data_IF_908348747749
#
_entry.id   IF_908348747749
#
_cell.length_a   1.000
_cell.length_b   1.000
_cell.length_c   1.000
_cell.angle_alpha   90.00
_cell.angle_beta   90.00
_cell.angle_gamma   90.00
#
_symmetry.space_group_name_H-M   'P 1'
#
loop_
_entity.id
_entity.type
_entity.pdbx_description
1 polymer ?
#
# COMPACT_ATOMS: atom_id res chain seq x y z
N UNK A 1 1.52 -6.81 5.21
CA UNK A 1 0.82 -6.09 3.64
C UNK A 1 1.49 -4.55 3.44
N UNK A 2 2.07 -4.04 4.09
CA UNK A 2 2.48 -2.69 3.48
C UNK A 2 4.07 -2.61 4.16
N UNK A 3 4.74 -2.61 3.17
CA UNK A 3 6.51 -2.78 3.24
C UNK A 3 7.05 -2.17 2.39
N UNK A 4 8.02 -1.62 2.59
CA UNK A 4 8.92 -0.98 1.26
C UNK A 4 10.38 -1.33 1.38
N UNK A 5 10.82 -1.48 0.32
CA UNK A 5 12.39 -2.36 -0.28
C UNK A 5 13.31 -1.03 -0.50
N UNK A 6 14.28 -1.46 -0.47
CA UNK A 6 15.48 -0.52 -1.40
C UNK A 6 15.55 -0.54 -2.46
N UNK A 7 14.82 -1.19 -3.53
CA UNK A 7 14.72 -1.00 -4.66
C UNK A 7 13.73 0.22 -5.23
N UNK A 8 12.87 0.60 -4.45
CA UNK A 8 11.45 1.24 -4.79
C UNK A 8 11.30 2.28 -3.83
N UNK A 9 11.44 2.39 -3.03
CA UNK A 9 11.77 3.48 -1.52
C UNK A 9 13.06 4.01 -1.20
N UNK A 10 13.15 5.48 -1.27
CA UNK A 10 14.86 5.92 -1.08
C UNK A 10 14.98 5.96 0.33
N UNK A 11 14.33 5.75 1.43
CA UNK A 11 14.13 5.68 3.05
C UNK A 11 14.66 4.48 3.04
N UNK A 12 14.28 3.26 2.11
CA UNK A 12 13.80 1.73 2.69
C UNK A 12 15.57 1.18 2.34
N UNK A 13 15.68 0.04 3.61
CA UNK A 13 17.22 -0.33 3.40
C UNK A 13 17.37 -2.19 2.89
N UNK A 14 15.92 -2.74 3.18
CA UNK A 14 16.13 -4.18 3.06
C UNK A 14 15.90 -4.19 1.40
N UNK A 15 16.44 -5.40 0.56
CA UNK A 15 15.80 -5.59 -0.81
C UNK A 15 14.97 -6.22 -0.79
N UNK A 16 14.11 -6.56 -2.25
CA UNK A 16 13.04 -7.62 -1.81
C UNK A 16 13.32 -8.94 -1.71
N UNK A 17 14.33 -9.67 -1.76
CA UNK A 17 15.11 -10.72 -2.11
C UNK A 17 15.14 -11.28 -0.33
N UNK A 18 15.89 -10.41 0.03
CA UNK A 18 16.39 -10.25 1.72
C UNK A 18 14.79 -10.63 2.07
N UNK A 19 13.61 -10.01 1.86
CA UNK A 19 12.51 -9.66 2.13
C UNK A 19 11.54 -11.16 2.57
N UNK A 20 11.93 -11.15 1.22
CA UNK A 20 11.06 -12.56 0.46
C UNK A 20 11.51 -14.24 1.46
N UNK A 21 12.98 -13.75 1.53
CA UNK A 21 13.81 -14.89 2.56
C UNK A 21 13.49 -14.91 3.79
N UNK A 22 13.23 -14.08 4.54
CA UNK A 22 12.89 -13.72 5.89
C UNK A 22 11.36 -14.36 6.07
N UNK A 23 10.50 -14.10 5.04
CA UNK A 23 9.11 -14.19 4.92
C UNK A 23 8.54 -15.56 5.30
N UNK A 24 9.53 -15.93 3.81
CA UNK A 24 9.35 -17.75 3.73
C UNK A 24 10.29 -18.43 5.02
N UNK A 25 11.06 -17.84 5.90
CA UNK A 25 11.84 -18.90 6.65
C UNK A 25 10.30 -18.61 7.80
N UNK A 26 9.98 -17.45 8.10
CA UNK A 26 8.59 -17.69 9.34
C UNK A 26 7.59 -17.59 8.54
N UNK A 27 7.08 -18.94 7.74
CA UNK A 27 6.06 -19.47 6.89
C UNK A 27 4.83 -18.51 6.44
N UNK A 28 5.53 -17.62 6.07
CA UNK A 28 4.36 -16.54 5.42
C UNK A 28 4.27 -16.84 3.79
N UNK A 29 3.51 -16.42 3.39
CA UNK A 29 3.15 -17.28 1.93
C UNK A 29 3.42 -16.42 0.71
N UNK A 30 2.89 -14.84 0.94
CA UNK A 30 2.85 -14.00 0.31
C UNK A 30 3.44 -12.36 1.16
N UNK A 31 3.26 -11.31 -0.07
CA UNK A 31 3.77 -9.89 0.66
C UNK A 31 2.61 -9.15 -0.44
N UNK A 32 2.96 -7.91 0.29
CA UNK A 32 2.21 -6.85 -0.88
C UNK A 32 3.78 -5.63 -0.88
N UNK A 33 4.22 -5.33 -2.07
CA UNK A 33 5.29 -4.47 -2.29
C UNK A 33 4.25 -3.47 -2.24
N UNK A 34 4.59 -2.03 -1.18
CA UNK A 34 4.06 -0.88 -1.23
C UNK A 34 5.29 0.28 -1.36
N UNK A 35 6.24 0.53 -1.99
CA UNK A 35 6.96 1.35 -2.20
C UNK A 35 6.36 2.99 -2.64
N UNK A 36 6.95 3.58 -1.71
CA UNK A 36 6.64 5.19 -1.75
C UNK A 36 6.30 5.59 -3.25
N UNK A 37 5.17 6.22 -3.84
CA UNK A 37 4.88 6.04 -5.10
C UNK A 37 5.34 5.75 -6.85
N UNK A 38 5.84 4.11 -6.46
CA UNK A 38 6.71 3.49 -7.22
C UNK A 38 6.59 2.18 -7.45
N UNK A 39 6.34 1.54 -8.02
CA UNK A 39 6.70 -0.05 -8.46
C UNK A 39 8.32 -0.53 -8.39
N UNK A 40 9.16 -0.09 -8.07
CA UNK A 40 10.50 -0.44 -8.72
C UNK A 40 11.04 -2.04 -7.80
N UNK A 41 10.36 -1.76 -6.84
CA UNK A 41 10.36 -3.33 -5.48
C UNK A 41 9.75 -4.13 -6.32
N UNK A 42 8.44 -4.08 -7.11
CA UNK A 42 7.73 -5.37 -7.38
C UNK A 42 8.59 -5.41 -8.79
N UNK A 43 8.45 -4.40 -10.05
CA UNK A 43 9.01 -4.77 -11.32
C UNK A 43 10.39 -5.23 -11.01
N UNK A 44 11.34 -4.79 -10.16
CA UNK A 44 12.74 -6.39 -10.04
C UNK A 44 12.54 -6.78 -9.71
N UNK A 45 11.73 -7.43 -8.67
CA UNK A 45 11.34 -9.07 -8.41
C UNK A 45 10.43 -9.87 -9.52
N UNK A 46 9.85 -8.79 -10.32
CA UNK A 46 8.81 -9.64 -11.15
C UNK A 46 9.98 -10.12 -12.48
N UNK A 47 11.42 -9.35 -12.53
CA UNK A 47 12.66 -9.86 -13.30
C UNK A 47 13.24 -10.62 -13.13
N UNK A 48 13.47 -10.66 -11.61
CA UNK A 48 14.79 -11.73 -11.30
C UNK A 48 14.47 -12.94 -11.04
N UNK A 49 12.81 -13.09 -10.47
CA UNK A 49 12.09 -14.08 -9.72
C UNK A 49 12.68 -15.56 -10.52
N UNK A 50 12.65 -15.90 -11.91
CA UNK A 50 12.93 -17.03 -12.56
C UNK A 50 14.03 -17.53 -12.26
N UNK A 51 15.13 -16.29 -11.84
CA UNK A 51 16.42 -17.30 -11.45
C UNK A 51 16.88 -17.76 -10.18
N UNK A 52 15.86 -17.41 -9.14
CA UNK A 52 15.74 -17.21 -7.74
C UNK A 52 15.53 -18.94 -7.09
N UNK A 53 15.34 -19.41 -8.45
CA UNK A 53 14.73 -21.05 -7.59
C UNK A 53 13.46 -21.13 -7.38
N UNK A 54 13.52 -21.78 -6.18
CA UNK A 54 12.20 -22.17 -5.24
C UNK A 54 11.61 -21.12 -4.26
N UNK A 55 12.58 -19.39 -4.24
CA UNK A 55 12.49 -18.18 -3.71
C UNK A 55 11.47 -17.67 -4.63
N UNK A 56 11.43 -17.79 -5.94
CA UNK A 56 10.83 -17.21 -6.97
C UNK A 56 9.77 -17.88 -7.00
N UNK A 57 8.94 -19.00 -6.48
CA UNK A 57 7.47 -18.75 -6.19
C UNK A 57 6.90 -18.29 -5.57
N UNK A 58 7.41 -17.59 -4.59
CA UNK A 58 6.87 -16.67 -3.72
C UNK A 58 6.06 -15.89 -4.20
N UNK A 59 4.89 -15.62 -3.25
CA UNK A 59 3.70 -14.24 -3.99
C UNK A 59 4.28 -12.93 -3.30
N UNK A 60 4.41 -12.20 -4.78
CA UNK A 60 4.71 -11.00 -4.40
C UNK A 60 3.26 -10.08 -5.55
N UNK A 61 2.62 -9.29 -4.49
CA UNK A 61 1.49 -8.48 -5.01
C UNK A 61 2.11 -6.90 -5.58
N UNK A 62 1.40 -6.29 -6.56
CA UNK A 62 1.67 -5.18 -6.65
C UNK A 62 1.02 -4.65 -6.33
N UNK A 63 1.43 -3.25 -5.39
CA UNK A 63 0.89 -2.50 -4.53
C UNK A 63 2.18 -1.02 -4.58
N UNK A 64 1.62 -0.10 -4.14
CA UNK A 64 1.85 1.16 -3.77
C UNK A 64 1.68 1.63 -2.66
N UNK A 65 2.68 2.68 -1.74
CA UNK A 65 1.64 3.50 -0.90
C UNK A 65 2.13 5.05 -1.45
N UNK A 66 1.06 5.28 -1.85
CA UNK A 66 1.25 7.01 -2.61
C UNK A 66 0.53 8.16 -1.65
N UNK A 67 1.42 8.57 -2.16
CA UNK A 67 1.65 10.29 -1.28
C UNK A 67 0.19 10.82 -1.89
N UNK A 68 -0.96 11.22 -1.29
CA UNK A 68 -1.76 12.15 -1.88
C UNK A 68 -1.43 13.75 -1.58
N UNK A 69 -2.36 14.49 -2.52
CA UNK A 69 -1.59 16.16 -2.24
C UNK A 69 -2.49 16.15 -1.53
N UNK A 70 -3.59 15.29 -0.27
CA UNK A 70 -4.68 16.25 0.31
C UNK A 70 -5.37 14.76 1.21
N UNK A 71 -4.63 13.75 0.79
CA UNK A 71 -5.71 12.53 1.67
C UNK A 71 -4.30 11.96 2.18
N UNK A 72 -3.67 12.40 2.62
CA UNK A 72 -2.42 11.21 3.36
C UNK A 72 -1.54 10.15 2.46
N UNK A 73 -1.36 9.41 3.01
CA UNK A 73 -0.88 8.01 2.55
C UNK A 73 -1.75 6.98 2.14
N UNK A 74 -2.02 6.34 1.31
CA UNK A 74 -2.95 5.21 0.64
C UNK A 74 -2.11 4.13 0.10
N UNK A 75 -2.73 2.93 0.75
CA UNK A 75 -2.43 1.83 -0.10
C UNK A 75 -3.17 1.23 -1.13
N UNK A 76 -2.22 1.04 -2.27
CA UNK A 76 -3.17 0.92 -3.59
C UNK A 76 -2.53 -0.52 -3.85
N UNK A 77 -3.50 -1.29 -4.03
CA UNK A 77 -3.53 -3.15 -4.74
C UNK A 77 -4.04 -2.95 -6.12
N UNK A 78 -2.88 -3.19 -7.19
CA UNK A 78 -3.85 -3.48 -8.84
C UNK A 78 -3.54 -4.58 -8.83
N UNK A 79 -4.19 -5.00 -10.02
CA UNK A 79 -4.58 -6.58 -10.91
C UNK A 79 -2.52 -6.53 -11.32
N UNK A 80 -2.63 -7.77 -11.07
CA UNK A 80 -1.05 -8.40 -11.95
C UNK A 80 -1.01 -8.03 -13.17
N UNK A 81 -2.41 -7.91 -14.25
CA UNK A 81 -2.28 -7.45 -15.83
C UNK A 81 -3.06 -6.42 -16.41
N UNK A 82 -3.03 -5.36 -16.53
CA UNK A 82 -3.46 -4.36 -16.74
C UNK A 82 -2.58 -4.11 -18.45
N UNK A 83 -3.68 -3.79 -18.81
CA UNK A 83 -3.73 -3.72 -20.96
C UNK A 83 -4.78 -2.83 -21.55
N UNK A 84 -4.01 -2.61 -22.22
CA UNK A 84 -4.71 -1.44 -23.15
C UNK A 84 -4.85 -0.05 -22.51
N UNK A 85 -5.69 0.54 -23.28
CA UNK A 85 -5.86 2.26 -22.17
C UNK A 85 -5.57 2.32 -20.77
N UNK A 86 -5.76 1.37 -20.11
CA UNK A 86 -5.58 1.39 -18.64
C UNK A 86 -3.96 1.18 -17.77
N UNK A 87 -3.30 0.89 -18.83
CA UNK A 87 -1.87 0.90 -18.94
C UNK A 87 -1.45 2.71 -18.71
N UNK A 88 -1.94 3.62 -19.17
CA UNK A 88 -1.66 5.25 -18.96
C UNK A 88 -2.35 5.37 -17.70
N UNK A 89 -3.88 4.69 -17.26
CA UNK A 89 -3.93 5.10 -15.68
C UNK A 89 -3.02 4.24 -14.90
N UNK A 90 -2.72 3.53 -14.92
CA UNK A 90 -1.53 2.64 -14.00
C UNK A 90 -0.57 3.38 -14.07
N UNK A 91 0.04 4.28 -14.96
CA UNK A 91 1.09 5.00 -15.11
C UNK A 91 1.06 6.26 -14.55
N UNK A 92 -0.24 6.89 -14.72
CA UNK A 92 -0.30 8.35 -13.27
C UNK A 92 -0.31 7.99 -12.26
N UNK A 93 -0.97 6.66 -11.53
CA UNK A 93 -0.38 6.57 -10.14
C UNK A 93 0.93 6.32 -9.96
N UNK A 94 1.88 5.63 -10.94
CA UNK A 94 3.44 6.51 -10.49
C UNK A 94 3.94 8.08 -10.12
N UNK A 95 2.83 8.85 -10.41
CA UNK A 95 2.83 10.02 -10.41
C UNK A 95 2.67 10.95 -9.16
N UNK A 96 3.53 11.29 -8.12
CA UNK A 96 2.76 12.10 -7.25
C UNK A 96 2.05 13.14 -7.21
N UNK A 97 1.23 13.50 -6.14
CA UNK A 97 0.02 14.68 -6.50
C UNK A 97 -1.06 14.83 -6.66
N UNK A 98 -1.49 12.99 -6.74
CA UNK A 98 -3.12 13.12 -7.24
C UNK A 98 -3.94 13.36 -6.03
N UNK A 99 -4.94 14.68 -6.02
CA UNK A 99 -5.98 14.15 -5.04
C UNK A 99 -6.58 12.75 -4.83
N UNK A 100 -6.64 12.43 -2.82
CA UNK A 100 -7.36 10.90 -3.07
C UNK A 100 -8.72 11.08 -3.96
N UNK A 101 -9.16 11.75 -4.04
CA UNK A 101 -10.53 12.17 -4.86
C UNK A 101 -9.80 10.85 -6.73
N UNK A 102 -9.17 12.05 -6.72
CA UNK A 102 -8.98 11.25 -8.15
C UNK A 102 -7.71 10.05 -8.38
N UNK A 103 -7.35 9.82 -7.34
CA UNK A 103 -6.70 8.49 -7.25
C UNK A 103 -7.48 7.55 -7.33
N UNK A 104 -8.83 7.72 -6.36
CA UNK A 104 -9.66 6.40 -6.21
C UNK A 104 -10.03 6.43 -7.51
N UNK A 105 -10.72 7.73 -8.02
CA UNK A 105 -11.28 7.11 -9.05
C UNK A 105 -10.99 6.40 -10.29
N UNK A 106 -9.15 6.64 -10.44
CA UNK A 106 -8.45 5.96 -11.52
C UNK A 106 -8.34 4.27 -11.11
N UNK A 107 -8.19 4.21 -9.52
CA UNK A 107 -7.63 2.61 -8.85
C UNK A 107 -8.45 2.03 -9.53
N UNK A 108 -10.38 2.28 -8.61
CA UNK A 108 -11.28 1.83 -8.88
C UNK A 108 -11.38 1.54 -10.68
N UNK A 109 -11.58 2.87 -11.56
CA UNK A 109 -11.45 2.62 -13.12
C UNK A 109 -10.59 1.15 -13.79
N UNK A 110 -9.26 0.67 -13.40
CA UNK A 110 -8.27 -0.23 -13.68
C UNK A 110 -8.64 -1.43 -12.66
N UNK A 111 -9.67 -1.70 -12.01
CA UNK A 111 -9.58 -2.76 -11.36
C UNK A 111 -9.28 -2.51 -10.24
N UNK A 112 -8.29 -1.63 -9.55
CA UNK A 112 -7.27 -2.08 -8.62
C UNK A 112 -8.46 -1.56 -7.04
N UNK A 113 -7.52 -1.88 -5.93
CA UNK A 113 -8.44 -1.69 -4.50
C UNK A 113 -7.55 -0.79 -3.72
N UNK A 114 -8.05 0.36 -3.26
CA UNK A 114 -7.46 0.83 -2.28
C UNK A 114 -7.35 1.43 -0.65
N UNK A 115 -6.99 1.93 0.31
CA UNK A 115 -7.12 2.16 1.73
C UNK A 115 -6.23 2.83 2.56
N UNK A 116 -6.40 3.82 3.33
CA UNK A 116 -5.78 4.68 4.00
C UNK A 116 -4.73 3.90 4.58
N UNK A 117 -3.44 4.08 4.40
CA UNK A 117 -2.23 3.69 5.32
C UNK A 117 -2.42 4.23 7.00
N UNK A 118 -1.82 3.76 7.64
CA UNK A 118 -1.76 4.07 9.05
C UNK A 118 -3.41 5.07 9.72
N UNK A 119 -4.70 5.19 9.39
CA UNK A 119 -4.83 6.28 9.15
C UNK A 119 -5.40 7.14 10.33
N UNK A 120 -4.73 6.89 11.15
CA UNK A 120 -4.57 7.28 12.81
C UNK A 120 -3.36 7.47 13.04
N UNK A 121 -2.64 7.44 12.47
CA UNK A 121 -1.21 7.60 12.97
C UNK A 121 -0.69 9.06 13.06
N UNK A 122 0.24 9.61 14.31
CA UNK A 122 0.77 11.18 14.35
C UNK A 122 0.73 12.10 13.30
N UNK A 123 0.94 11.64 12.16
CA UNK A 123 1.53 12.65 10.87
C UNK A 123 0.47 12.85 10.03
N UNK A 124 0.92 14.16 9.53
CA UNK A 124 -0.49 14.50 8.87
C UNK A 124 -0.53 13.59 7.56
N UNK A 125 0.17 12.86 7.18
CA UNK A 125 0.16 11.40 6.15
C UNK A 125 -0.78 10.65 6.60
N UNK A 126 -1.25 10.30 7.64
CA UNK A 126 -2.54 9.46 8.09
C UNK A 126 -4.13 10.33 7.56
N UNK A 127 -4.81 9.62 6.72
CA UNK A 127 -5.88 10.39 6.77
C UNK A 127 -6.54 10.67 7.48
N UNK A 128 -6.86 10.60 8.72
CA UNK A 128 -7.73 10.94 9.69
C UNK A 128 -6.80 12.17 10.26
N UNK A 129 -6.13 12.73 10.01
CA UNK A 129 -5.02 13.70 10.65
C UNK A 129 -5.19 15.24 9.24
N UNK A 130 -5.55 14.98 7.93
CA UNK A 130 -5.67 15.58 7.13
C UNK A 130 -6.66 16.55 7.20
N UNK A 131 -6.67 17.81 6.43
CA UNK A 131 -7.40 18.60 6.46
C UNK A 131 -8.43 17.91 5.63
N UNK A 132 -8.37 17.02 4.19
CA UNK A 132 -9.46 16.72 3.85
C UNK A 132 -10.22 15.42 4.77
N UNK A 133 -9.36 14.84 5.37
CA UNK A 133 -10.26 13.60 6.24
C UNK A 133 -11.19 14.00 6.92
N UNK A 134 -10.59 15.45 7.28
CA UNK A 134 -11.54 16.07 8.50
C UNK A 134 -12.45 16.50 8.05
N UNK A 135 -12.52 17.07 6.73
CA UNK A 135 -13.83 17.98 6.14
C UNK A 135 -14.41 16.66 5.89
N UNK A 136 -14.39 15.50 5.40
CA UNK A 136 -14.68 15.27 4.21
C UNK A 136 -14.86 13.27 4.69
N UNK A 137 -15.09 13.24 6.30
CA UNK A 137 -15.41 11.88 6.63
C UNK A 137 -16.08 10.63 6.33
N UNK A 138 -16.91 11.21 5.12
CA UNK A 138 -17.61 10.48 4.33
C UNK A 138 -16.38 9.37 3.25
N UNK A 139 -15.73 10.16 3.04
CA UNK A 139 -15.10 9.57 2.04
C UNK A 139 -14.42 8.60 2.13
N UNK A 140 -14.09 8.15 3.45
CA UNK A 140 -13.57 6.74 3.79
C UNK A 140 -14.77 5.44 3.38
N UNK A 141 -15.81 5.86 3.18
CA UNK A 141 -16.91 4.92 2.20
C UNK A 141 -16.27 4.09 1.09
N UNK A 142 -15.18 5.08 0.52
CA UNK A 142 -14.75 4.84 -0.62
C UNK A 142 -13.60 4.31 -1.04
N UNK A 143 -13.02 3.60 0.55
CA UNK A 143 -11.81 2.67 0.89
C UNK A 143 -12.67 1.89 0.30
N UNK A 144 -12.22 0.56 0.09
CA UNK A 144 -12.10 -1.16 -0.25
C UNK A 144 -11.55 -1.67 1.24
N UNK A 145 -11.09 -1.10 2.08
CA UNK A 145 -10.26 -1.55 3.27
C UNK A 145 -9.84 -0.66 4.29
N UNK A 146 -9.19 -0.79 5.16
CA UNK A 146 -8.42 -0.07 6.61
C UNK A 146 -7.76 -0.98 6.68
N UNK A 147 -6.34 -0.01 6.56
CA UNK A 147 -5.03 -0.50 7.49
C UNK A 147 -5.40 -0.54 9.14
N UNK A 148 -5.66 -1.70 9.85
CA UNK A 148 -6.22 -1.42 10.78
C UNK A 148 -4.98 -1.93 12.24
N UNK A 149 -4.02 -2.41 11.33
CA UNK A 149 -2.72 -2.62 12.53
C UNK A 149 -1.29 -2.27 11.19
N UNK A 150 -0.63 -1.91 11.88
CA UNK A 150 0.81 -0.57 11.50
C UNK A 150 1.61 -1.00 12.37
N UNK A 151 2.70 -2.22 12.20
CA UNK A 151 3.70 -2.19 13.27
C UNK A 151 4.33 -1.27 13.55
N UNK A 152 4.63 0.05 13.04
CA UNK A 152 5.48 1.56 13.44
C UNK A 152 4.53 2.44 14.33
N UNK A 153 2.93 2.19 14.14
CA UNK A 153 2.25 3.02 14.41
C UNK A 153 1.61 2.82 16.23
N UNK A 154 1.47 3.79 16.44
CA UNK A 154 1.06 3.59 18.29
C UNK A 154 -0.35 2.56 17.95
N UNK A 155 0.08 1.74 19.66
CA UNK A 155 -1.19 1.31 19.59
C UNK A 155 -2.34 1.92 19.69
N UNK A 156 -2.78 2.69 20.36
CA UNK A 156 -4.32 3.46 20.30
C UNK A 156 -4.20 3.80 19.21
N UNK A 157 -3.70 4.24 18.19
CA UNK A 157 -3.72 4.24 16.60
C UNK A 157 -4.27 3.20 15.81
N UNK A 158 -3.56 1.89 16.23
CA UNK A 158 -4.34 0.95 15.46
C UNK A 158 -5.77 0.50 15.79
N UNK A 159 -5.63 0.58 17.67
CA UNK A 159 -7.09 0.29 17.87
C UNK A 159 -7.87 1.45 17.41
N UNK A 160 -8.09 2.60 17.07
CA UNK A 160 -8.86 3.53 16.44
C UNK A 160 -8.49 3.03 14.85
N UNK A 161 -8.12 2.63 14.13
CA UNK A 161 -8.41 2.42 13.13
C UNK A 161 -8.91 0.90 12.99
N UNK A 162 -8.84 0.12 13.99
CA UNK A 162 -10.15 -1.24 14.27
C UNK A 162 -11.07 -0.75 14.28
N UNK A 163 -11.16 -0.14 15.16
CA UNK A 163 -12.89 0.09 15.38
C UNK A 163 -13.08 1.23 14.21
N UNK A 164 -12.54 1.79 13.73
CA UNK A 164 -12.96 2.41 12.47
C UNK A 164 -13.50 1.29 11.16
N UNK A 165 -12.42 0.37 11.24
CA UNK A 165 -13.05 -0.47 10.09
C UNK A 165 -14.33 -1.50 10.14
N UNK A 166 -14.28 -1.98 11.51
CA UNK A 166 -15.96 -2.25 12.22
C UNK A 166 -16.86 -1.71 12.27
N UNK A 167 -16.74 -0.33 12.51
CA UNK A 167 -17.68 0.36 12.09
C UNK A 167 -18.55 0.43 10.83
N UNK A 168 -17.36 0.83 9.62
CA UNK A 168 -17.42 1.15 8.75
C UNK A 168 -17.97 -0.36 7.77
N UNK A 169 -17.63 -1.59 8.62
CA UNK A 169 -17.55 -3.04 7.94
C UNK A 169 -16.89 -3.11 6.53
N UNK A 170 -15.75 -3.02 6.63
CA UNK A 170 -14.42 -2.83 5.82
C UNK A 170 -13.77 -3.92 6.28
N UNK A 171 -12.87 -4.50 4.87
CA UNK A 171 -11.88 -5.48 5.13
C UNK A 171 -10.99 -4.89 6.03
N UNK A 172 -10.23 -5.57 6.60
CA UNK A 172 -9.21 -5.12 7.49
C UNK A 172 -7.56 -5.57 6.67
N UNK A 173 -6.56 -4.55 6.84
CA UNK A 173 -5.16 -5.02 6.48
C UNK A 173 -4.48 -4.99 7.58
N UNK A 174 -3.05 -5.94 7.65
CA UNK A 174 -2.07 -5.53 8.59
C UNK A 174 -0.95 -4.99 7.47
N UNK A 175 0.08 -4.64 8.51
CA UNK A 175 1.13 -4.51 7.64
C UNK A 175 2.61 -3.78 8.65
N UNK A 176 3.55 -3.79 8.04
CA UNK A 176 5.37 -3.67 9.15
C UNK A 176 5.43 -2.19 8.94
N UNK A 177 5.17 -1.22 7.85
CA UNK A 177 5.31 -0.40 7.38
C UNK A 177 6.98 -0.18 7.43
N UNK A 178 7.44 -1.35 7.31
CA UNK A 178 9.08 -1.35 7.74
C UNK A 178 10.49 -0.71 6.50
N UNK A 179 11.22 -0.21 6.92
CA UNK A 179 12.15 0.98 6.04
C UNK A 179 13.51 0.49 6.25
N UNK A 180 13.61 -0.36 7.78
CA UNK A 180 14.73 -1.50 7.79
C UNK A 180 14.96 -2.78 8.18
#
# INVERSE_FOLDING_TARGET
MHCHTAEGSIDARVGIVDYVTELINKGVDGMLVTDHNSYRGYEYWQRIKGELGDIGHFTVLKGIEYDTRNGGHIIIILPDTIKGADVMKARLIGIRGLSVVHLEKIVHSIGGILGPAHPYDTGYYAFMNTHFGKLHPEFLEKFDFIESYNSVAKHSANESAHELALRLDKPQTAGTDTHR
#
